data_IF_315658234349
#
_entry.id   IF_315658234349
#
_cell.length_a   1.000
_cell.length_b   1.000
_cell.length_c   1.000
_cell.angle_alpha   90.00
_cell.angle_beta   90.00
_cell.angle_gamma   90.00
#
_symmetry.space_group_name_H-M   'P 1'
#
loop_
_entity.id
_entity.type
_entity.pdbx_description
1 polymer ?
#
# COMPACT_ATOMS: atom_id res chain seq x y z
N UNK A 1 28.70 22.58 -41.70
CA UNK A 1 28.01 23.51 -41.00
C UNK A 1 26.98 24.02 -40.91
N UNK A 2 26.33 23.59 -39.93
CA UNK A 2 24.97 24.42 -38.97
C UNK A 2 23.45 24.70 -40.08
N UNK A 3 22.50 24.66 -39.91
CA UNK A 3 21.70 24.32 -38.64
C UNK A 3 20.47 23.53 -38.75
N UNK A 4 19.76 22.85 -38.64
CA UNK A 4 18.71 23.05 -37.46
C UNK A 4 17.81 24.03 -37.83
N UNK A 5 16.55 24.17 -37.85
CA UNK A 5 15.17 24.96 -36.87
C UNK A 5 14.14 23.48 -37.43
N UNK A 6 13.10 23.07 -36.63
CA UNK A 6 12.11 22.10 -36.50
C UNK A 6 10.92 22.88 -37.21
N UNK A 7 9.63 22.01 -37.83
CA UNK A 7 8.30 22.11 -37.01
C UNK A 7 7.48 20.86 -37.61
N UNK A 8 7.27 20.44 -35.85
CA UNK A 8 5.89 20.11 -35.83
C UNK A 8 4.88 18.90 -36.86
N UNK A 9 4.98 17.66 -37.01
CA UNK A 9 3.84 16.91 -37.53
C UNK A 9 3.28 16.34 -35.93
N UNK A 10 2.15 16.37 -35.67
CA UNK A 10 1.70 15.92 -34.56
C UNK A 10 1.52 14.44 -34.27
N UNK A 11 1.04 13.68 -32.93
CA UNK A 11 0.62 12.63 -33.00
C UNK A 11 -0.24 11.94 -33.59
N UNK A 12 -0.48 11.73 -35.15
CA UNK A 12 -1.03 11.08 -35.90
C UNK A 12 -0.79 9.59 -36.08
N UNK A 13 0.15 8.43 -35.74
CA UNK A 13 0.40 7.77 -35.86
C UNK A 13 0.02 6.19 -34.47
N UNK A 14 -0.43 5.02 -34.59
CA UNK A 14 -0.99 3.82 -33.62
C UNK A 14 -2.48 4.63 -33.22
N UNK A 15 -3.36 4.61 -33.47
CA UNK A 15 -4.49 3.92 -33.02
C UNK A 15 -4.09 2.27 -33.54
N UNK A 16 -3.51 1.59 -32.38
CA UNK A 16 -3.90 -0.10 -31.79
C UNK A 16 -4.68 0.00 -31.22
N UNK A 17 -6.19 -1.09 -31.41
CA UNK A 17 -6.57 -1.01 -30.35
C UNK A 17 -6.31 -2.12 -29.18
N UNK A 18 -5.31 -1.15 -28.36
CA UNK A 18 -4.51 -2.07 -27.23
C UNK A 18 -5.52 -2.95 -26.00
N UNK A 19 -5.55 -4.30 -26.25
CA UNK A 19 -6.79 -4.96 -25.60
C UNK A 19 -6.22 -4.46 -24.17
N UNK A 20 -6.90 -3.99 -23.26
CA UNK A 20 -7.09 -3.69 -21.81
C UNK A 20 -5.81 -4.06 -21.09
N UNK A 21 -5.40 -5.41 -20.70
CA UNK A 21 -4.07 -6.06 -20.54
C UNK A 21 -2.84 -5.94 -21.33
N UNK A 22 -2.42 -4.94 -22.46
CA UNK A 22 -1.32 -4.33 -23.40
C UNK A 22 -1.51 -3.17 -22.62
N UNK A 23 -1.83 -2.49 -22.40
CA UNK A 23 -1.67 -1.13 -21.44
C UNK A 23 -1.21 -1.62 -20.42
N UNK A 24 -1.74 -1.74 -19.79
CA UNK A 24 -1.06 -2.46 -18.34
C UNK A 24 0.51 -3.32 -18.42
N UNK A 25 0.41 -4.24 -19.66
CA UNK A 25 2.07 -4.66 -19.73
C UNK A 25 2.78 -3.72 -19.81
N UNK A 26 2.92 -3.12 -20.85
CA UNK A 26 3.20 -2.01 -21.82
C UNK A 26 3.82 -0.98 -20.03
N UNK A 27 2.99 -0.37 -18.94
CA UNK A 27 3.71 0.25 -18.88
C UNK A 27 3.92 -0.47 -17.82
N UNK A 28 3.91 -1.72 -17.09
CA UNK A 28 4.94 -2.98 -16.58
C UNK A 28 6.26 -3.19 -17.00
N UNK A 29 6.45 -2.66 -18.40
CA UNK A 29 7.65 -2.72 -19.07
C UNK A 29 8.51 -2.13 -18.54
N UNK A 30 7.54 -0.29 -18.67
CA UNK A 30 8.27 1.11 -18.60
C UNK A 30 9.18 0.71 -17.53
N UNK A 31 8.21 0.30 -16.25
CA UNK A 31 8.77 0.52 -14.64
C UNK A 31 9.86 -0.56 -14.85
N UNK A 32 9.48 -1.84 -15.20
CA UNK A 32 10.67 -2.73 -15.13
C UNK A 32 12.01 -2.62 -15.81
N UNK A 33 11.76 -1.70 -16.92
CA UNK A 33 13.31 -1.32 -17.60
C UNK A 33 13.89 -0.08 -16.32
N UNK A 34 13.01 0.14 -15.54
CA UNK A 34 13.47 1.65 -14.78
C UNK A 34 14.08 0.90 -13.35
N UNK A 35 14.27 -0.50 -13.76
CA UNK A 35 14.06 -1.14 -11.64
C UNK A 35 13.36 -0.83 -11.29
N UNK A 36 12.07 -0.23 -11.05
CA UNK A 36 11.64 0.27 -10.64
C UNK A 36 10.27 -1.29 -10.16
N UNK A 37 10.56 -2.29 -9.25
CA UNK A 37 10.19 -3.49 -9.52
C UNK A 37 8.56 -3.74 -8.76
N UNK A 38 8.47 -3.03 -7.73
CA UNK A 38 7.50 -3.28 -6.88
C UNK A 38 5.95 -2.10 -7.56
N UNK A 39 6.17 -0.97 -8.46
CA UNK A 39 5.72 -0.76 -9.50
C UNK A 39 5.13 -1.26 -10.62
N UNK A 40 5.92 -2.14 -10.83
CA UNK A 40 6.24 -3.18 -12.28
C UNK A 40 5.06 -4.19 -11.77
N UNK A 41 5.31 -4.48 -10.57
CA UNK A 41 4.67 -5.93 -10.61
C UNK A 41 3.42 -5.67 -10.28
N UNK A 42 2.65 -4.22 -9.73
CA UNK A 42 1.20 -3.73 -9.91
C UNK A 42 0.59 -3.65 -10.88
N UNK A 43 1.10 -3.36 -12.07
CA UNK A 43 1.16 -3.16 -13.67
C UNK A 43 0.85 -4.67 -14.16
N UNK A 44 2.29 -5.27 -13.87
CA UNK A 44 1.68 -7.06 -14.13
C UNK A 44 0.51 -7.40 -13.83
N UNK A 45 0.50 -7.49 -12.29
CA UNK A 45 -0.51 -8.27 -11.63
C UNK A 45 -1.72 -7.21 -12.53
N UNK A 46 -2.19 -5.72 -12.65
CA UNK A 46 -3.44 -5.35 -13.29
C UNK A 46 -3.52 -6.27 -15.09
N UNK A 47 -2.60 -6.71 -15.32
CA UNK A 47 -2.63 -7.66 -16.76
C UNK A 47 -2.63 -8.37 -16.68
N UNK A 48 -2.42 -9.03 -15.63
CA UNK A 48 -2.84 -10.50 -15.53
C UNK A 48 -4.81 -10.60 -14.64
N UNK A 49 -5.15 -9.72 -14.43
CA UNK A 49 -6.31 -9.89 -13.84
C UNK A 49 -7.22 -9.31 -15.28
N UNK A 50 -6.98 -8.57 -15.97
CA UNK A 50 -7.47 -8.12 -17.17
C UNK A 50 -7.76 -9.15 -18.26
N UNK A 51 -6.61 -10.24 -18.32
CA UNK A 51 -6.33 -11.01 -19.06
C UNK A 51 -5.80 -12.28 -17.92
N UNK A 52 -7.06 -12.80 -17.28
CA UNK A 52 -6.50 -13.92 -16.54
C UNK A 52 -5.78 -15.50 -17.17
N UNK A 53 -5.39 -15.37 -18.53
CA UNK A 53 -5.07 -16.12 -19.02
C UNK A 53 -3.51 -15.34 -19.49
N UNK A 54 -3.11 -14.99 -19.26
CA UNK A 54 -1.73 -14.20 -19.65
C UNK A 54 -0.88 -14.59 -18.21
N UNK A 55 -0.11 -15.40 -18.52
CA UNK A 55 0.68 -16.35 -17.94
C UNK A 55 1.90 -15.57 -17.90
N UNK A 56 2.21 -14.95 -18.92
CA UNK A 56 3.70 -14.42 -19.06
C UNK A 56 3.24 -12.76 -18.04
N UNK A 57 2.14 -12.10 -17.81
CA UNK A 57 2.47 -11.24 -17.13
C UNK A 57 2.23 -11.87 -15.48
N UNK A 58 1.48 -12.65 -15.25
CA UNK A 58 1.62 -13.31 -13.82
C UNK A 58 2.28 -13.90 -13.55
N UNK A 59 3.74 -14.56 -14.20
CA UNK A 59 4.78 -14.85 -13.94
C UNK A 59 5.64 -13.30 -13.87
N UNK A 60 6.14 -12.67 -14.51
CA UNK A 60 6.50 -10.73 -14.28
C UNK A 60 5.93 -10.05 -13.15
N UNK A 61 4.98 -10.44 -12.43
CA UNK A 61 4.73 -10.04 -11.62
C UNK A 61 4.75 -10.82 -10.25
N UNK A 62 5.45 -11.71 -10.51
CA UNK A 62 5.97 -12.90 -9.47
C UNK A 62 7.59 -12.66 -9.34
N UNK A 63 7.55 -12.29 -10.70
CA UNK A 63 9.06 -11.79 -10.66
C UNK A 63 9.51 -10.46 -10.16
N UNK A 64 9.17 -9.35 -10.48
CA UNK A 64 8.74 -8.29 -9.66
C UNK A 64 8.88 -8.13 -8.27
N UNK A 65 7.98 -8.81 -7.67
CA UNK A 65 7.62 -9.23 -6.35
C UNK A 65 9.03 -9.19 -5.96
N UNK A 66 9.66 -10.67 -5.92
CA UNK A 66 11.03 -11.22 -5.86
C UNK A 66 12.06 -9.86 -5.90
N UNK A 67 12.32 -9.32 -7.15
CA UNK A 67 13.36 -8.31 -7.31
C UNK A 67 13.32 -7.12 -6.46
N UNK A 68 12.03 -6.56 -6.24
CA UNK A 68 11.42 -5.62 -5.08
C UNK A 68 11.61 -6.02 -4.01
N UNK A 69 12.18 -7.09 -4.12
CA UNK A 69 12.28 -7.90 -2.18
C UNK A 69 11.13 -8.31 -1.31
N UNK A 70 9.97 -8.39 -1.84
CA UNK A 70 8.96 -8.97 -1.48
C UNK A 70 8.31 -10.37 -1.28
N UNK A 71 9.51 -11.09 -0.75
CA UNK A 71 10.08 -12.17 -1.06
C UNK A 71 8.58 -13.22 -1.22
N UNK A 72 8.16 -13.18 0.42
CA UNK A 72 6.77 -13.88 0.81
C UNK A 72 5.61 -13.67 -0.35
N UNK A 73 5.90 -12.24 -0.98
CA UNK A 73 4.39 -12.07 -1.65
C UNK A 73 4.77 -12.92 -3.35
N UNK A 74 6.05 -12.81 -3.62
CA UNK A 74 6.55 -13.78 -4.68
C UNK A 74 6.38 -14.99 -4.76
N UNK A 75 6.58 -15.63 -3.69
CA UNK A 75 6.55 -17.16 -3.32
C UNK A 75 4.86 -17.13 -3.10
N UNK A 76 4.35 -16.94 -2.42
CA UNK A 76 2.76 -17.00 -3.30
C UNK A 76 2.50 -17.01 -4.59
N UNK A 77 2.88 -15.98 -5.21
CA UNK A 77 2.43 -15.32 -6.86
C UNK A 77 2.87 -16.15 -7.73
N UNK A 78 4.05 -17.26 -7.10
CA UNK A 78 4.92 -17.88 -8.30
C UNK A 78 4.20 -19.37 -7.94
N UNK A 79 3.83 -19.54 -6.83
CA UNK A 79 2.89 -20.86 -6.60
C UNK A 79 1.23 -20.80 -7.31
N UNK A 80 0.61 -19.44 -7.22
CA UNK A 80 -0.49 -19.33 -7.92
C UNK A 80 -0.11 -19.43 -9.57
N UNK A 81 1.03 -19.15 -10.33
CA UNK A 81 1.40 -19.21 -11.52
C UNK A 81 1.20 -20.69 -11.72
N UNK A 82 2.17 -21.28 -11.01
CA UNK A 82 2.44 -23.01 -11.03
C UNK A 82 0.83 -23.82 -11.31
N UNK A 83 -0.03 -23.35 -10.24
CA UNK A 83 -1.29 -24.15 -10.01
C UNK A 83 -2.24 -23.64 -11.39
N UNK A 84 -2.42 -22.02 -11.83
CA UNK A 84 -3.08 -22.02 -12.70
C UNK A 84 -2.29 -22.16 -14.04
N UNK A 85 -0.99 -22.48 -14.03
CA UNK A 85 -0.39 -22.46 -15.58
C UNK A 85 0.35 -23.71 -15.72
N UNK A 86 0.56 -25.25 -15.52
CA UNK A 86 1.11 -25.69 -15.30
C UNK A 86 2.13 -25.97 -16.01
N UNK A 87 1.92 -26.36 -17.31
CA UNK A 87 1.92 -26.68 -19.06
C UNK A 87 2.19 -25.39 -19.75
N UNK A 88 2.50 -24.29 -19.04
CA UNK A 88 3.05 -22.98 -19.98
C UNK A 88 4.73 -22.91 -19.19
N UNK A 89 5.13 -22.40 -20.17
CA UNK A 89 6.80 -21.98 -19.75
C UNK A 89 6.93 -21.32 -17.86
N UNK A 90 6.11 -20.54 -19.05
CA UNK A 90 5.74 -19.98 -17.56
C UNK A 90 5.53 -20.25 -16.25
N UNK A 91 4.56 -21.35 -16.30
CA UNK A 91 4.61 -21.77 -15.06
C UNK A 91 5.38 -22.76 -14.91
N UNK A 92 6.29 -23.35 -15.60
CA UNK A 92 7.44 -24.34 -15.84
C UNK A 92 8.79 -23.37 -14.96
N UNK A 93 8.51 -22.17 -15.87
CA UNK A 93 9.86 -20.95 -15.23
C UNK A 93 9.23 -20.91 -13.64
N UNK A 94 7.98 -20.49 -13.46
CA UNK A 94 7.66 -20.28 -11.66
C UNK A 94 8.19 -21.38 -10.88
N UNK A 95 7.68 -22.79 -11.41
CA UNK A 95 8.46 -24.02 -10.62
C UNK A 95 9.94 -23.82 -10.42
N UNK A 96 10.86 -23.94 -11.39
CA UNK A 96 12.17 -24.00 -11.32
C UNK A 96 12.95 -22.54 -10.60
N UNK A 97 11.98 -21.53 -10.54
CA UNK A 97 11.97 -20.22 -9.61
C UNK A 97 12.33 -20.36 -8.31
N UNK A 98 10.98 -21.23 -7.72
CA UNK A 98 10.53 -21.54 -6.93
C UNK A 98 11.63 -22.68 -5.85
N UNK A 99 12.20 -23.66 -6.48
CA UNK A 99 13.06 -25.13 -6.04
C UNK A 99 14.28 -23.88 -5.54
N UNK A 100 14.51 -22.42 -5.95
CA UNK A 100 15.68 -21.61 -5.40
C UNK A 100 15.40 -20.55 -4.06
N UNK A 101 14.21 -20.65 -4.33
CA UNK A 101 13.67 -19.22 -3.68
C UNK A 101 12.45 -19.48 -2.22
N UNK A 102 12.06 -20.99 -2.35
CA UNK A 102 11.15 -21.37 -1.35
C UNK A 102 12.00 -22.33 -0.77
N UNK A 103 12.02 -22.02 1.02
CA UNK A 103 12.66 -22.97 1.37
C UNK A 103 11.69 -24.33 1.89
N UNK A 104 10.36 -24.52 1.22
CA UNK A 104 9.67 -25.06 1.71
C UNK A 104 9.02 -26.01 0.92
N UNK A 105 9.83 -25.66 -0.55
CA UNK A 105 9.35 -26.13 -2.18
C UNK A 105 9.18 -28.10 -1.87
N UNK A 106 10.32 -28.67 -1.17
CA UNK A 106 10.50 -29.82 -0.85
C UNK A 106 9.20 -30.68 -0.19
N UNK A 107 8.75 -30.05 0.86
CA UNK A 107 7.60 -30.23 2.12
C UNK A 107 6.77 -30.13 0.88
N UNK A 108 6.08 -29.50 -0.19
CA UNK A 108 4.93 -29.06 -0.86
C UNK A 108 5.17 -30.39 -1.93
N UNK A 109 6.46 -30.92 -2.03
CA UNK A 109 6.56 -32.13 -3.27
C UNK A 109 6.48 -31.46 -4.53
N UNK A 110 6.68 -30.06 -4.38
CA UNK A 110 6.47 -29.35 -5.84
C UNK A 110 4.89 -29.07 -6.30
N UNK A 111 3.75 -29.51 -5.82
CA UNK A 111 2.73 -29.71 -5.44
C UNK A 111 2.07 -28.07 -5.19
N UNK A 112 1.60 -27.30 -6.30
CA UNK A 112 0.99 -25.77 -5.75
C UNK A 112 -0.06 -25.49 -4.95
N UNK A 113 -1.17 -26.76 -5.04
CA UNK A 113 -2.20 -26.56 -4.31
C UNK A 113 -1.73 -27.05 -2.70
N UNK A 114 -0.87 -27.47 -2.15
CA UNK A 114 -0.22 -28.34 -0.59
C UNK A 114 0.37 -26.90 -0.55
N UNK A 115 1.40 -26.39 -1.42
CA UNK A 115 1.41 -24.84 -1.22
C UNK A 115 0.93 -23.76 -0.77
N UNK A 116 -0.42 -23.73 -1.70
CA UNK A 116 -1.00 -22.51 -1.12
C UNK A 116 -2.17 -22.90 0.02
N UNK A 117 -2.71 -24.47 0.24
CA UNK A 117 -3.24 -24.84 1.30
C UNK A 117 -2.71 -24.18 2.60
N UNK A 118 -1.42 -24.81 2.30
CA UNK A 118 -0.27 -24.56 3.94
C UNK A 118 -0.32 -22.84 4.33
N UNK A 119 -0.80 -22.05 3.36
CA UNK A 119 -0.54 -20.54 3.22
C UNK A 119 -2.14 -20.46 4.20
N UNK A 120 -3.03 -21.23 4.02
CA UNK A 120 -4.44 -20.81 4.33
C UNK A 120 -4.48 -21.07 5.55
N UNK A 121 -4.03 -22.29 6.34
CA UNK A 121 -4.19 -22.54 7.56
C UNK A 121 -3.25 -21.79 8.60
N UNK A 122 -3.52 -21.15 9.51
CA UNK A 122 -2.87 -20.29 10.46
C UNK A 122 -1.74 -21.38 11.63
N UNK A 123 -0.40 -20.98 10.87
CA UNK A 123 0.76 -21.47 11.49
C UNK A 123 0.39 -21.66 13.22
N UNK A 124 -0.04 -22.47 13.17
CA UNK A 124 0.49 -23.88 14.89
C UNK A 124 1.01 -24.61 15.09
N UNK A 125 2.52 -24.89 15.41
CA UNK A 125 3.56 -25.98 15.65
C UNK A 125 3.79 -26.77 14.63
N UNK A 126 5.12 -26.96 14.43
CA UNK A 126 6.22 -27.21 15.46
C UNK A 126 6.60 -28.39 15.22
N UNK A 127 8.38 -28.37 15.41
CA UNK A 127 8.63 -29.84 15.81
C UNK A 127 8.62 -30.60 17.22
N UNK A 128 8.02 -31.68 17.23
CA UNK A 128 7.87 -32.48 18.13
C UNK A 128 8.89 -32.03 19.42
N UNK A 129 7.92 -31.53 20.88
CA UNK A 129 8.23 -32.34 22.00
C UNK A 129 7.20 -32.40 22.60
N UNK A 130 6.85 -33.50 23.46
CA UNK A 130 5.41 -34.18 24.45
C UNK A 130 5.72 -33.45 25.22
N UNK A 131 4.22 -32.34 25.86
CA UNK A 131 3.68 -32.54 27.35
C UNK A 131 2.65 -31.63 27.04
N UNK A 132 1.52 -32.61 28.16
CA UNK A 132 0.49 -32.04 28.85
C UNK A 132 -0.30 -30.94 28.59
N UNK A 133 -2.04 -31.08 28.07
CA UNK A 133 -2.97 -30.52 28.53
C UNK A 133 -3.01 -29.20 29.40
N UNK A 134 -3.75 -28.07 27.84
CA UNK A 134 -5.06 -27.15 28.67
C UNK A 134 -5.82 -26.52 28.03
N UNK A 135 -6.84 -26.55 28.02
CA UNK A 135 -8.09 -25.81 27.20
C UNK A 135 -8.01 -24.62 27.34
N UNK A 136 -8.01 -23.60 26.55
CA UNK A 136 -7.77 -21.89 26.07
C UNK A 136 -8.33 -21.43 24.94
N UNK A 137 -8.90 -21.57 24.30
CA UNK A 137 -9.82 -20.52 23.20
C UNK A 137 -10.40 -19.27 23.78
N UNK A 138 -10.37 -19.31 25.13
CA UNK A 138 -11.57 -17.82 25.32
C UNK A 138 -10.03 -16.77 25.88
N UNK A 139 -8.63 -16.85 25.19
CA UNK A 139 -8.18 -15.93 26.81
C UNK A 139 -7.45 -15.06 25.58
N UNK A 140 -7.15 -15.24 24.75
CA UNK A 140 -6.51 -14.27 23.02
C UNK A 140 -7.32 -12.99 23.15
N UNK A 141 -8.65 -12.85 23.47
CA UNK A 141 -9.82 -12.22 23.03
C UNK A 141 -9.53 -11.14 24.21
N UNK A 142 -9.72 -11.51 25.86
CA UNK A 142 -9.80 -11.47 26.86
C UNK A 142 -8.48 -10.25 27.19
N UNK A 143 -7.45 -10.67 27.21
CA UNK A 143 -6.00 -9.81 26.70
C UNK A 143 -6.14 -8.16 25.99
N UNK A 144 -6.96 -8.19 25.18
CA UNK A 144 -6.90 -7.75 24.02
C UNK A 144 -8.24 -6.32 24.59
N UNK A 145 -9.29 -6.65 24.97
CA UNK A 145 -9.91 -5.65 26.09
C UNK A 145 -9.82 -4.80 27.03
N UNK A 146 -8.32 -5.27 27.32
CA UNK A 146 -7.84 -4.57 28.68
C UNK A 146 -6.95 -3.72 28.28
N UNK A 147 -6.47 -3.16 27.33
CA UNK A 147 -5.83 -2.46 26.72
C UNK A 147 -6.05 -0.70 26.54
N UNK A 148 -5.74 0.32 27.33
CA UNK A 148 -5.69 1.69 26.91
C UNK A 148 -5.95 2.00 25.22
N UNK A 149 -6.21 2.37 24.63
CA UNK A 149 -5.67 3.55 23.24
C UNK A 149 -3.81 3.57 22.91
N UNK A 150 -3.30 4.12 24.36
CA UNK A 150 -2.13 4.41 24.09
C UNK A 150 -0.83 2.92 24.49
N UNK A 151 -1.71 1.85 25.07
CA UNK A 151 -1.05 0.43 25.18
C UNK A 151 -1.29 -0.08 23.84
N UNK A 152 -2.53 -0.08 23.27
CA UNK A 152 -2.87 -0.48 21.65
C UNK A 152 -1.91 -0.06 20.49
N UNK A 153 -1.70 1.07 20.93
CA UNK A 153 -0.75 1.97 19.90
C UNK A 153 0.98 1.88 20.43
N UNK A 154 1.25 1.32 21.38
CA UNK A 154 2.78 0.80 21.42
C UNK A 154 2.85 -0.33 21.15
N UNK A 155 2.02 -0.83 21.18
CA UNK A 155 2.27 -2.46 20.82
C UNK A 155 2.21 -3.05 19.24
N UNK A 156 1.70 -1.55 18.51
CA UNK A 156 1.61 -2.05 17.16
C UNK A 156 3.13 -1.07 16.96
N UNK A 157 3.69 -0.20 17.25
CA UNK A 157 4.78 1.40 17.40
C UNK A 157 6.30 0.08 17.18
N UNK A 158 6.82 0.78 16.16
CA UNK A 158 7.91 0.41 16.21
C UNK A 158 9.43 1.12 15.76
N UNK A 159 10.20 1.39 17.04
CA UNK A 159 11.06 2.33 16.15
C UNK A 159 12.09 2.02 15.94
N UNK A 160 12.62 2.11 14.49
CA UNK A 160 13.91 2.21 13.53
C UNK A 160 14.64 2.76 13.97
N UNK A 161 16.00 2.16 13.87
CA UNK A 161 17.34 2.66 14.20
C UNK A 161 18.16 3.49 12.88
N UNK A 162 18.95 4.25 13.09
CA UNK A 162 19.09 4.82 12.10
C UNK A 162 20.39 3.94 11.43
N UNK A 163 20.01 3.87 10.06
CA UNK A 163 21.32 2.92 9.03
C UNK A 163 22.12 4.07 8.40
N UNK A 164 22.24 5.12 8.03
CA UNK A 164 23.00 5.96 7.70
C UNK A 164 23.63 7.19 8.73
N UNK A 165 23.68 8.51 7.99
CA UNK A 165 24.32 9.51 8.68
C UNK A 165 22.75 10.49 9.36
N UNK A 166 21.58 10.13 9.23
CA UNK A 166 20.60 10.94 9.59
C UNK A 166 20.55 10.51 11.08
N UNK A 167 19.92 11.39 12.31
CA UNK A 167 19.91 11.09 13.58
C UNK A 167 19.01 10.01 13.95
N UNK A 168 19.10 9.50 14.88
CA UNK A 168 17.61 8.63 15.09
C UNK A 168 16.50 9.83 15.39
N UNK A 169 15.26 8.86 15.64
CA UNK A 169 14.57 9.89 15.82
C UNK A 169 14.14 10.08 16.98
N UNK A 170 13.87 11.68 17.61
CA UNK A 170 13.49 12.19 19.17
C UNK A 170 12.54 11.62 19.73
N UNK A 171 12.77 11.46 21.69
CA UNK A 171 11.08 10.97 21.97
C UNK A 171 10.44 12.00 21.99
N UNK A 172 10.66 13.11 21.64
CA UNK A 172 9.33 14.26 20.98
C UNK A 172 8.53 13.56 19.68
N UNK A 173 9.36 13.66 18.91
CA UNK A 173 9.12 13.15 17.17
C UNK A 173 8.19 11.55 17.96
N UNK A 174 7.84 10.68 18.96
CA UNK A 174 7.76 9.90 19.09
C UNK A 174 6.36 9.69 19.79
N UNK A 175 6.35 10.31 20.95
CA UNK A 175 5.39 11.78 21.92
C UNK A 175 4.40 12.10 20.76
N UNK A 176 5.07 12.70 19.87
CA UNK A 176 3.80 13.93 18.84
C UNK A 176 3.33 12.48 17.73
N UNK A 177 3.83 11.49 17.43
CA UNK A 177 3.21 10.40 16.62
C UNK A 177 2.43 9.49 17.51
N UNK A 178 2.79 8.98 18.99
CA UNK A 178 2.15 8.13 19.71
C UNK A 178 0.52 9.35 20.11
N UNK A 179 0.80 10.56 20.15
CA UNK A 179 -0.75 11.28 20.73
C UNK A 179 -1.45 11.45 19.24
N UNK A 180 -0.87 11.56 18.15
CA UNK A 180 -1.78 11.71 17.13
C UNK A 180 -2.78 10.09 16.76
N UNK A 181 -1.89 9.31 16.68
CA UNK A 181 -2.52 7.98 16.35
C UNK A 181 -3.31 7.62 18.31
N UNK A 182 -3.56 7.35 18.89
CA UNK A 182 -3.79 7.56 20.33
C UNK A 182 -5.22 8.41 20.07
N UNK A 183 -5.36 9.47 19.45
CA UNK A 183 -6.51 10.38 19.20
C UNK A 183 -7.52 9.62 18.20
N UNK A 184 -7.11 8.32 17.42
CA UNK A 184 -7.92 7.67 17.00
C UNK A 184 -9.28 7.19 17.55
N UNK A 185 -10.66 6.82 16.70
CA UNK A 185 -11.29 6.45 17.38
C UNK A 185 -11.25 4.50 18.03
N UNK A 186 -11.44 4.53 18.98
CA UNK A 186 -10.96 2.82 19.83
C UNK A 186 -11.14 1.76 18.44
N UNK A 187 -11.96 1.65 17.75
CA UNK A 187 -12.47 0.86 16.85
C UNK A 187 -11.56 0.61 15.88
N UNK A 188 -11.14 1.53 15.47
CA UNK A 188 -10.24 1.93 14.08
C UNK A 188 -9.21 1.25 14.84
N UNK A 189 -8.68 1.57 16.01
CA UNK A 189 -7.10 0.84 16.72
C UNK A 189 -7.43 -0.37 16.86
N UNK A 190 -7.88 -0.95 17.62
CA UNK A 190 -8.43 -2.25 17.68
C UNK A 190 -8.29 -3.35 16.21
N UNK A 191 -9.35 -2.23 15.23
CA UNK A 191 -9.17 -3.23 13.86
C UNK A 191 -7.73 -3.33 13.21
N UNK A 192 -7.21 -2.39 13.41
CA UNK A 192 -5.81 -2.25 12.74
C UNK A 192 -4.83 -2.93 13.72
N UNK A 193 -5.28 -3.38 15.04
CA UNK A 193 -3.93 -4.14 15.90
C UNK A 193 -4.72 -5.64 15.50
N UNK A 194 -5.96 -5.70 15.55
CA UNK A 194 -6.69 -7.14 15.29
C UNK A 194 -5.95 -8.25 13.76
N UNK A 195 -5.71 -7.02 12.89
CA UNK A 195 -5.28 -7.12 11.26
C UNK A 195 -3.85 -7.39 11.43
N UNK A 196 -2.99 -7.28 12.43
CA UNK A 196 -1.37 -6.95 12.81
C UNK A 196 -0.78 -5.98 12.22
N UNK A 197 -1.14 -4.16 11.85
CA UNK A 197 -0.98 -3.14 11.19
C UNK A 197 -0.04 -2.74 12.30
N UNK A 198 0.86 -1.77 11.52
CA UNK A 198 2.31 -1.76 12.36
C UNK A 198 2.85 -0.39 12.10
N UNK A 199 3.23 0.13 13.16
CA UNK A 199 3.59 1.99 12.96
C UNK A 199 5.18 1.71 13.30
N UNK A 200 5.47 2.24 11.87
CA UNK A 200 6.97 2.03 12.06
C UNK A 200 7.50 3.97 12.21
N UNK A 201 8.04 4.35 13.24
CA UNK A 201 9.07 5.64 13.37
C UNK A 201 10.18 4.92 12.74
N UNK A 202 10.91 5.93 11.67
CA UNK A 202 12.18 5.83 11.18
C UNK A 202 12.45 7.16 11.08
N UNK A 203 14.29 6.99 10.86
CA UNK A 203 14.81 8.82 10.68
C UNK A 203 14.31 9.20 9.30
N UNK A 204 14.00 8.57 8.14
CA UNK A 204 14.05 9.14 6.55
C UNK A 204 12.76 7.72 6.15
N UNK A 205 12.04 8.06 5.52
CA UNK A 205 11.68 6.80 4.57
C UNK A 205 12.46 5.93 3.76
N UNK A 206 13.67 6.38 3.43
CA UNK A 206 14.21 5.98 2.51
C UNK A 206 15.44 4.79 3.32
N UNK A 207 15.49 5.39 4.72
CA UNK A 207 16.52 4.36 5.09
C UNK A 207 15.60 2.68 5.52
N UNK A 208 14.44 2.39 5.26
CA UNK A 208 13.73 1.62 5.05
C UNK A 208 13.92 0.79 4.20
N UNK A 209 14.27 1.28 2.82
CA UNK A 209 14.79 0.57 1.69
C UNK A 209 15.39 2.02 0.84
N UNK A 210 16.96 1.55 0.79
CA UNK A 210 17.40 2.61 -0.16
C UNK A 210 17.23 2.78 -1.24
N UNK A 211 16.65 1.49 -2.11
CA UNK A 211 16.32 1.23 -3.49
C UNK A 211 14.94 2.01 -3.95
N UNK A 212 14.22 2.45 -2.85
CA UNK A 212 13.35 3.71 -2.88
C UNK A 212 13.83 5.24 -3.07
N UNK A 213 15.21 5.71 -2.88
CA UNK A 213 15.46 6.91 -3.62
C UNK A 213 14.91 7.61 -4.22
N UNK A 214 15.56 7.17 -5.51
CA UNK A 214 15.05 7.82 -6.88
C UNK A 214 13.90 7.04 -7.58
N UNK A 215 12.57 6.41 -6.47
CA UNK A 215 11.30 6.39 -6.93
C UNK A 215 10.29 7.77 -6.83
N UNK A 216 9.49 8.51 -6.89
CA UNK A 216 8.96 9.20 -7.16
C UNK A 216 7.40 8.91 -6.53
N UNK A 217 6.79 8.92 -5.75
CA UNK A 217 5.93 8.77 -5.19
C UNK A 217 4.51 9.53 -6.07
N UNK A 218 3.29 8.71 -6.07
CA UNK A 218 2.46 8.99 -6.96
C UNK A 218 1.86 10.62 -7.14
N UNK A 219 1.81 11.14 -7.53
CA UNK A 219 1.06 13.03 -7.40
C UNK A 219 2.22 13.79 -7.29
N UNK A 220 3.50 13.37 -6.96
CA UNK A 220 4.89 14.30 -7.15
C UNK A 220 5.40 15.19 -8.04
N UNK A 221 5.75 16.50 -7.95
CA UNK A 221 6.31 17.20 -9.11
C UNK A 221 7.50 16.66 -9.29
N UNK A 222 7.62 16.46 -10.50
CA UNK A 222 9.05 16.14 -11.39
C UNK A 222 10.05 16.62 -10.55
N UNK A 223 11.04 15.90 -10.44
CA UNK A 223 12.55 16.09 -10.08
C UNK A 223 11.82 15.42 -8.02
N UNK A 224 11.38 14.98 -7.45
CA UNK A 224 10.67 14.61 -6.57
C UNK A 224 10.36 13.63 -5.84
N UNK A 225 11.07 12.98 -5.29
CA UNK A 225 11.02 11.00 -4.65
C UNK A 225 10.73 10.45 -3.49
N UNK A 226 10.68 9.79 -2.76
CA UNK A 226 10.05 9.10 -1.41
C UNK A 226 11.17 9.95 -0.58
N UNK A 227 12.64 10.69 -1.03
CA UNK A 227 13.45 11.26 0.09
C UNK A 227 12.43 12.50 0.64
N UNK A 228 11.66 13.11 -0.38
CA UNK A 228 10.96 14.08 0.09
C UNK A 228 9.76 14.12 0.69
N UNK A 229 9.18 13.15 1.24
CA UNK A 229 8.08 12.54 1.92
C UNK A 229 8.23 12.87 3.45
N UNK A 230 6.95 12.38 4.01
CA UNK A 230 7.47 11.99 5.70
C UNK A 230 6.31 11.34 5.89
N UNK A 231 5.96 10.64 5.44
CA UNK A 231 4.92 9.35 5.60
C UNK A 231 5.03 8.46 4.23
N UNK A 232 4.64 7.30 4.61
CA UNK A 232 3.94 6.12 3.85
C UNK A 232 3.43 4.92 4.20
N UNK A 233 2.02 4.86 3.61
CA UNK A 233 1.42 3.24 3.70
C UNK A 233 2.06 2.58 2.94
N UNK A 234 2.42 1.12 3.10
CA UNK A 234 2.78 -0.29 2.68
C UNK A 234 2.42 -1.32 2.94
N UNK A 235 1.33 -1.30 2.39
CA UNK A 235 0.47 -2.85 2.98
C UNK A 235 -0.08 -2.13 4.25
N UNK A 236 0.06 -3.14 5.28
CA UNK A 236 -0.48 -2.60 6.86
C UNK A 236 0.64 -2.20 7.72
N UNK A 237 1.63 -1.61 6.59
CA UNK A 237 2.08 -0.63 8.03
C UNK A 237 2.88 0.24 7.50
N UNK A 238 2.55 1.35 8.53
CA UNK A 238 2.28 3.43 8.37
C UNK A 238 3.84 3.42 9.05
N UNK A 239 4.55 3.71 7.39
CA UNK A 239 5.81 4.47 7.99
C UNK A 239 6.22 5.89 8.35
N UNK A 240 6.47 6.66 9.05
CA UNK A 240 6.18 8.08 9.65
C UNK A 240 7.42 8.27 9.79
N UNK A 241 8.48 9.13 9.08
CA UNK A 241 9.73 10.31 9.02
C UNK A 241 9.67 11.14 9.74
N UNK A 242 10.83 11.42 10.80
CA UNK A 242 11.29 12.29 10.68
C UNK A 242 12.26 13.58 10.36
N UNK A 243 12.57 12.65 9.63
CA UNK A 243 13.29 13.63 8.33
C UNK A 243 12.88 13.63 7.22
N UNK A 244 13.32 14.73 6.19
CA UNK A 244 12.67 14.29 4.69
C UNK A 244 13.86 15.45 4.36
N UNK A 245 14.31 15.04 3.17
CA UNK A 245 15.06 15.70 2.45
C UNK A 245 14.57 16.68 1.76
N UNK A 246 14.78 17.69 1.79
CA UNK A 246 15.09 20.01 1.45
C UNK A 246 15.75 19.06 -0.34
N UNK A 247 15.02 19.58 -1.29
CA UNK A 247 15.11 19.47 -2.70
C UNK A 247 15.85 21.31 -2.79
N UNK A 248 15.65 21.83 -2.22
CA UNK A 248 16.42 23.17 -2.34
C UNK A 248 18.20 23.24 -1.88
N UNK A 249 18.08 22.62 -0.65
CA UNK A 249 19.24 22.58 0.31
C UNK A 249 20.20 21.15 -0.22
N UNK A 250 19.55 20.29 -0.54
CA UNK A 250 19.94 18.74 -0.62
C UNK A 250 19.93 18.34 0.81
N UNK A 251 19.70 19.00 1.95
CA UNK A 251 19.70 18.41 3.17
C UNK A 251 18.95 17.83 4.15
N UNK A 252 18.78 16.92 4.17
CA UNK A 252 17.99 16.30 5.85
C UNK A 252 17.41 17.34 6.49
N UNK A 253 16.23 17.90 7.02
CA UNK A 253 15.53 18.78 7.78
C UNK A 253 14.25 17.91 8.19
N UNK A 254 14.11 18.25 9.40
CA UNK A 254 12.87 17.95 10.18
C UNK A 254 11.88 18.28 9.72
N UNK A 255 11.10 17.28 9.40
CA UNK A 255 9.44 17.08 8.59
C UNK A 255 8.87 17.46 9.54
N UNK A 256 7.67 18.41 9.41
CA UNK A 256 6.37 18.44 10.45
C UNK A 256 6.06 17.07 10.57
N UNK A 257 5.34 16.96 11.59
CA UNK A 257 4.38 15.98 12.63
C UNK A 257 3.36 16.21 11.98
N UNK A 258 2.99 16.45 10.64
CA UNK A 258 1.81 16.66 10.07
C UNK A 258 0.34 15.82 10.17
N UNK A 259 -0.52 16.18 11.18
CA UNK A 259 -1.71 15.40 11.47
C UNK A 259 -2.38 14.90 10.47
N UNK A 260 -2.37 15.87 9.74
CA UNK A 260 -2.69 15.26 7.96
C UNK A 260 -2.27 14.48 7.05
N UNK A 261 -1.27 14.23 6.93
CA UNK A 261 -0.33 13.37 6.41
C UNK A 261 -0.52 12.09 7.07
N UNK A 262 -0.02 12.03 8.46
CA UNK A 262 -0.40 10.86 9.10
C UNK A 262 -1.62 9.95 9.15
N UNK A 263 -2.49 11.18 9.45
CA UNK A 263 -4.12 10.39 9.24
C UNK A 263 -4.30 10.51 7.52
N UNK A 264 -3.79 10.46 6.80
CA UNK A 264 -3.93 10.27 5.24
C UNK A 264 -3.35 8.82 5.09
N UNK A 265 -2.40 8.96 5.58
CA UNK A 265 -1.44 7.13 5.29
C UNK A 265 -2.32 6.30 5.97
N UNK A 266 -2.74 6.66 7.29
CA UNK A 266 -3.72 6.16 8.38
C UNK A 266 -4.38 5.24 7.33
N UNK A 267 -5.52 6.06 6.41
CA UNK A 267 -6.58 6.01 5.68
C UNK A 267 -6.37 5.00 4.42
N UNK A 268 -5.00 4.82 4.12
CA UNK A 268 -4.33 3.61 3.22
C UNK A 268 -4.15 2.30 3.77
N UNK A 269 -4.24 2.21 5.22
CA UNK A 269 -3.68 1.25 5.63
C UNK A 269 -5.16 0.57 6.43
N UNK A 270 -5.91 1.56 6.82
CA UNK A 270 -7.24 1.06 7.00
C UNK A 270 -7.96 0.17 5.46
N UNK A 271 -7.73 0.91 4.45
CA UNK A 271 -8.40 0.37 3.50
C UNK A 271 -7.90 -0.94 3.13
N UNK A 272 -6.35 -0.75 3.29
CA UNK A 272 -5.64 -2.46 3.51
C UNK A 272 -6.50 -3.58 4.53
N UNK A 273 -6.43 -3.07 5.49
CA UNK A 273 -7.28 -3.95 6.54
C UNK A 273 -8.38 -4.01 6.52
N UNK A 274 -8.87 -3.61 5.52
CA UNK A 274 -10.51 -3.70 5.09
C UNK A 274 -10.77 -4.64 4.06
N UNK A 275 -9.20 -5.33 2.73
CA UNK A 275 -9.51 -5.85 2.07
C UNK A 275 -9.48 -4.66 0.47
N UNK A 276 -9.06 -3.69 0.68
CA UNK A 276 -8.84 -2.82 -0.71
C UNK A 276 -10.26 -2.48 -0.99
N UNK A 277 -11.28 -2.19 0.20
CA UNK A 277 -12.46 -1.37 -0.46
C UNK A 277 -12.18 -0.16 -1.72
N UNK A 278 -11.13 0.50 -1.57
CA UNK A 278 -11.08 1.57 -2.40
C UNK A 278 -10.99 1.05 -3.41
N UNK A 279 -10.79 -0.15 -4.08
CA UNK A 279 -10.57 -1.17 -5.41
C UNK A 279 -11.73 -1.67 -5.38
N UNK A 280 -12.77 -2.21 -4.84
CA UNK A 280 -14.34 -3.04 -4.85
C UNK A 280 -14.85 -2.11 -5.52
N UNK A 281 -15.72 -2.67 -6.38
CA UNK A 281 -16.39 -1.97 -7.31
C UNK A 281 -17.74 -1.53 -6.70
N UNK A 282 -18.44 -1.48 -5.29
CA UNK A 282 -18.90 -0.71 -4.45
C UNK A 282 -18.36 0.39 -4.73
N UNK A 283 -17.25 0.49 -3.88
CA UNK A 283 -16.79 1.81 -4.17
C UNK A 283 -16.25 2.71 -5.42
N UNK A 284 -16.05 1.88 -6.19
CA UNK A 284 -15.24 2.34 -7.52
C UNK A 284 -16.68 2.87 -8.06
N UNK A 285 -17.94 2.24 -8.58
CA UNK A 285 -18.74 3.03 -9.10
C UNK A 285 -18.69 3.72 -8.94
N UNK A 286 -19.52 4.03 -7.61
CA UNK A 286 -20.22 5.83 -6.93
C UNK A 286 -18.95 6.91 -6.97
N UNK A 287 -17.27 6.54 -6.94
CA UNK A 287 -16.39 7.20 -7.13
C UNK A 287 -16.22 7.54 -8.40
N UNK A 288 -16.33 6.75 -9.44
CA UNK A 288 -16.52 6.72 -11.19
C UNK A 288 -17.24 7.97 -11.22
N UNK A 289 -18.53 8.02 -10.70
CA UNK A 289 -20.02 8.82 -10.83
C UNK A 289 -19.66 10.03 -10.72
N UNK A 290 -18.98 10.01 -8.96
CA UNK A 290 -18.50 11.01 -8.67
C UNK A 290 -17.55 12.04 -9.30
N UNK A 291 -16.60 11.41 -9.65
CA UNK A 291 -14.95 12.17 -10.33
C UNK A 291 -15.50 12.25 -12.24
N UNK A 292 -16.01 11.45 -12.69
CA UNK A 292 -17.44 12.27 -13.75
C UNK A 292 -17.63 13.71 -13.69
N UNK A 293 -18.51 13.84 -12.76
CA UNK A 293 -19.16 15.32 -12.80
C UNK A 293 -18.42 16.04 -11.88
N UNK A 294 -17.16 16.02 -11.56
CA UNK A 294 -16.20 17.35 -11.18
C UNK A 294 -15.58 18.70 -11.90
N UNK A 295 -16.34 19.45 -11.92
CA UNK A 295 -16.16 20.72 -12.63
C UNK A 295 -15.09 21.36 -13.44
N UNK A 296 -14.69 20.97 -14.51
CA UNK A 296 -13.45 21.24 -15.25
C UNK A 296 -12.52 22.29 -14.81
N UNK A 297 -13.19 23.39 -14.40
CA UNK A 297 -12.45 24.20 -13.04
C UNK A 297 -11.89 23.75 -12.19
N UNK A 298 -12.38 23.06 -11.40
CA UNK A 298 -11.60 22.38 -10.20
C UNK A 298 -11.16 20.53 -9.84
N UNK A 299 -10.53 20.42 -11.77
CA UNK A 299 -10.16 18.97 -12.18
C UNK A 299 -8.95 19.12 -11.76
N UNK A 300 -7.98 20.52 -12.00
CA UNK A 300 -6.81 20.55 -11.87
C UNK A 300 -6.46 20.38 -10.55
N UNK A 301 -6.95 20.98 -9.60
CA UNK A 301 -6.73 21.37 -7.99
C UNK A 301 -7.19 19.59 -7.36
N UNK A 302 -8.47 18.68 -8.03
CA UNK A 302 -8.17 17.08 -7.45
C UNK A 302 -7.54 16.44 -8.87
N UNK A 303 -6.89 16.95 -9.57
CA UNK A 303 -6.41 15.76 -10.31
C UNK A 303 -5.75 14.41 -9.68
N UNK A 304 -4.84 14.48 -8.48
CA UNK A 304 -4.61 13.66 -8.06
C UNK A 304 -5.18 12.76 -7.42
N UNK A 305 -6.67 13.15 -7.04
CA UNK A 305 -7.59 11.98 -6.19
C UNK A 305 -8.58 11.85 -7.58
N UNK A 306 -8.51 12.27 -8.70
CA UNK A 306 -9.22 11.62 -10.40
C UNK A 306 -7.73 10.83 -10.91
N UNK A 307 -6.68 10.62 -10.60
CA UNK A 307 -6.34 9.75 -11.38
C UNK A 307 -6.77 8.13 -11.96
N UNK A 308 -6.33 8.12 -12.92
CA UNK A 308 -6.89 6.66 -13.53
C UNK A 308 -6.15 5.55 -12.65
N UNK A 309 -6.78 4.23 -13.40
CA UNK A 309 -6.97 2.99 -12.66
C UNK A 309 -7.40 2.80 -10.99
N UNK A 310 -6.79 2.50 -10.30
CA UNK A 310 -6.76 2.40 -8.92
C UNK A 310 -6.16 3.87 -8.13
N UNK A 311 -5.45 4.65 -8.54
CA UNK A 311 -4.69 5.75 -8.34
C UNK A 311 -5.87 6.63 -7.49
N UNK A 312 -6.81 7.13 -8.34
CA UNK A 312 -7.84 8.33 -7.61
C UNK A 312 -8.39 7.37 -6.36
N UNK A 313 -9.28 6.20 -7.17
CA UNK A 313 -10.20 5.88 -5.92
C UNK A 313 -9.34 5.32 -4.78
N UNK A 314 -8.39 5.40 -4.85
CA UNK A 314 -7.02 5.05 -3.35
C UNK A 314 -6.83 5.91 -2.87
N UNK A 315 -6.58 7.24 -3.01
CA UNK A 315 -5.82 8.65 -3.21
C UNK A 315 -7.53 9.25 -2.22
N UNK A 316 -8.62 8.85 -2.85
CA UNK A 316 -10.15 9.16 -2.30
C UNK A 316 -10.21 8.87 -1.26
N UNK A 317 -10.09 7.57 -0.91
CA UNK A 317 -10.05 6.72 -0.18
C UNK A 317 -9.28 7.43 1.28
N UNK A 318 -8.06 7.57 1.04
CA UNK A 318 -7.02 8.20 2.41
C UNK A 318 -7.71 9.60 2.72
N UNK A 319 -8.31 10.32 1.63
CA UNK A 319 -8.49 11.76 1.90
C UNK A 319 -9.73 12.10 2.90
N UNK A 320 -10.30 10.72 2.53
CA UNK A 320 -12.03 11.01 3.33
C UNK A 320 -12.07 10.57 4.39
N UNK A 321 -11.32 9.52 4.70
CA UNK A 321 -10.88 8.97 6.04
C UNK A 321 -9.49 9.93 6.66
N UNK A 322 -8.87 10.50 6.31
CA UNK A 322 -8.12 11.99 6.55
C UNK A 322 -9.33 13.05 7.42
N UNK A 323 -10.09 13.57 6.58
CA UNK A 323 -10.83 14.46 6.86
C UNK A 323 -11.72 14.02 8.02
N UNK A 324 -12.66 12.58 7.73
CA UNK A 324 -13.34 11.94 9.34
C UNK A 324 -12.36 11.78 10.86
N UNK A 325 -11.31 11.74 10.53
CA UNK A 325 -10.31 11.66 11.92
C UNK A 325 -9.58 12.92 12.25
N UNK A 326 -10.17 13.81 11.76
CA UNK A 326 -9.74 15.60 11.77
C UNK A 326 -8.66 15.64 11.07
N UNK A 327 -7.99 15.11 10.10
CA UNK A 327 -6.44 15.46 9.74
C UNK A 327 -6.64 16.94 8.79
N UNK A 328 -7.94 17.72 9.06
CA UNK A 328 -8.07 18.66 8.50
C UNK A 328 -7.27 20.13 9.63
N UNK A 329 -5.77 19.94 9.69
CA UNK A 329 -4.77 21.21 10.13
C UNK A 329 -4.56 22.09 10.13
N UNK A 330 -4.83 22.39 8.25
CA UNK A 330 -3.72 23.31 7.80
C UNK A 330 -5.36 23.86 7.13
N UNK A 331 -4.43 25.29 5.91
CA UNK A 331 -5.85 25.96 5.15
C UNK A 331 -5.26 25.18 4.05
N UNK A 332 -4.57 24.39 3.29
CA UNK A 332 -4.72 23.70 2.28
C UNK A 332 -4.99 22.10 2.30
N UNK A 333 -5.15 21.53 3.73
CA UNK A 333 -5.89 20.64 4.02
C UNK A 333 -7.06 20.70 4.27
N UNK A 334 -8.01 21.56 4.96
CA UNK A 334 -9.12 22.09 5.27
C UNK A 334 -9.70 22.15 4.05
N UNK A 335 -9.09 22.83 2.48
CA UNK A 335 -9.62 23.09 1.56
C UNK A 335 -9.66 21.84 0.65
N UNK A 336 -8.99 21.06 0.89
CA UNK A 336 -8.66 19.91 0.07
C UNK A 336 -9.71 18.80 0.43
N UNK A 337 -9.91 18.38 1.56
CA UNK A 337 -10.67 17.53 2.69
C UNK A 337 -11.82 18.16 2.61
N UNK A 338 -12.60 19.61 2.16
CA UNK A 338 -13.69 20.29 2.17
C UNK A 338 -13.90 19.52 0.61
N UNK A 339 -13.16 19.80 -0.40
CA UNK A 339 -13.70 19.61 -2.01
C UNK A 339 -14.07 18.44 -2.11
N UNK A 340 -13.43 17.14 -1.87
CA UNK A 340 -13.09 16.02 -1.69
C UNK A 340 -14.25 15.38 -0.90
N UNK A 341 -14.82 16.03 -0.17
CA UNK A 341 -16.19 15.96 0.61
C UNK A 341 -17.47 15.78 -0.28
N UNK A 342 -17.29 17.43 -0.68
CA UNK A 342 -18.11 17.76 -1.12
C UNK A 342 -18.36 16.88 -2.68
N UNK A 343 -17.86 16.54 -3.45
CA UNK A 343 -18.04 15.80 -4.46
C UNK A 343 -17.78 14.41 -4.55
N UNK A 344 -17.40 13.96 -3.30
CA UNK A 344 -17.16 12.69 -2.61
C UNK A 344 -18.16 11.92 -1.83
N UNK A 345 -19.04 12.35 -1.77
CA UNK A 345 -20.61 11.83 -0.70
C UNK A 345 -20.72 10.64 -0.75
N UNK A 346 -21.04 10.08 -1.89
CA UNK A 346 -21.34 8.44 -2.18
C UNK A 346 -20.09 7.58 -1.53
N UNK A 347 -18.96 7.56 -2.42
CA UNK A 347 -17.86 7.13 -1.45
C UNK A 347 -17.75 7.27 0.31
N UNK A 348 -17.81 8.61 0.50
CA UNK A 348 -17.80 9.41 1.78
C UNK A 348 -18.74 7.88 2.58
N UNK A 349 -19.86 7.99 2.21
CA UNK A 349 -20.66 6.88 3.29
C UNK A 349 -20.59 5.54 3.06
N UNK A 350 -19.89 5.12 2.06
CA UNK A 350 -19.43 3.50 2.13
C UNK A 350 -18.76 3.42 2.96
N UNK A 351 -17.55 4.49 3.15
CA UNK A 351 -16.48 4.26 4.15
C UNK A 351 -16.74 4.38 5.73
N UNK A 352 -18.24 5.18 5.78
CA UNK A 352 -18.89 5.33 7.07
C UNK A 352 -19.79 4.21 7.10
N UNK A 353 -20.21 3.60 6.48
CA UNK A 353 -20.92 2.01 6.90
C UNK A 353 -20.44 1.22 7.02
N UNK A 354 -18.87 0.96 6.88
CA UNK A 354 -17.92 0.04 6.95
C UNK A 354 -17.43 0.34 7.86
N UNK A 355 -16.88 1.06 8.47
CA UNK A 355 -16.74 2.08 10.12
C UNK A 355 -17.38 1.67 10.99
N UNK A 356 -18.88 2.28 10.87
CA UNK A 356 -19.78 1.92 11.62
C UNK A 356 -20.00 0.32 11.67
N UNK A 357 -19.64 -0.72 10.83
CA UNK A 357 -19.91 -2.26 10.93
C UNK A 357 -18.68 -2.39 12.14
N UNK A 358 -17.50 -1.78 11.67
CA UNK A 358 -16.31 -2.26 12.47
C UNK A 358 -16.64 -1.79 14.25
N UNK A 359 -17.14 -0.42 14.33
CA UNK A 359 -17.42 0.02 15.29
C UNK A 359 -18.79 -1.04 16.07
N UNK A 360 -19.89 -1.79 15.52
CA UNK A 360 -20.72 -2.42 15.84
C UNK A 360 -19.78 -4.15 16.27
N UNK A 361 -18.90 -4.41 15.59
CA UNK A 361 -18.23 -5.62 16.27
C UNK A 361 -17.45 -5.61 17.54
N UNK A 362 -16.66 -3.64 18.07
CA UNK A 362 -15.68 -4.40 18.77
C UNK A 362 -16.40 -2.99 20.16
N UNK A 363 -17.59 -2.83 19.59
CA UNK A 363 -18.56 -2.10 20.51
C UNK A 363 -18.44 -2.73 21.95
N UNK A 364 -17.98 -3.75 22.60
CA UNK A 364 -17.91 -4.48 23.52
C UNK A 364 -16.06 -4.67 24.00
N UNK A 365 -14.96 -3.99 23.10
CA UNK A 365 -13.98 -4.01 23.15
C UNK A 365 -13.60 -2.89 23.81
#
# INVERSE_FOLDING_TARGET
ATALVASLAGPAALGQNLQGGQIFQTMANSYYKKKQYIPAAAQYMEAWRVEPENATAAYYAAYCLYMGGRKDDAIKTFWLVVDKFPNRKEGQNAKAFLQRIDPAFNRHGGDARKALASSVVPASSGSSSTAARSAGSGARTSEKKSLSNEQLVKSMLEIHKPRGKIPAVSDSFVKGVEGIMVALPRYVLLMMHDRNARIHLVPALVETDYRMQNVRPRGYSEGSSWQNSNAMCSGRNLYIAQYRLDSRSGNYVTAATEIGSIRHETGHCIDHCLGYISQQDKFRHPYRLAAARVPAEDRQRLDYFLQVASGGSSETFAELCCARFGGETDEWRIKTCSMVKSYFKEPDAIIGSYLKQIEEKYKDD
#
